data_IF_121123018030
#
_entry.id   IF_121123018030
#
_cell.length_a   1.000
_cell.length_b   1.000
_cell.length_c   1.000
_cell.angle_alpha   90.00
_cell.angle_beta   90.00
_cell.angle_gamma   90.00
#
_symmetry.space_group_name_H-M   'P 1'
#
loop_
_entity.id
_entity.type
_entity.pdbx_description
1 polymer ?
#
# COMPACT_ATOMS: atom_id res chain seq x y z
N UNK A 1 3.63 15.78 -32.86
CA UNK A 1 3.57 16.62 -31.57
C UNK A 1 2.07 15.82 -31.20
N UNK A 2 2.37 14.79 -30.63
CA UNK A 2 1.64 14.22 -29.31
C UNK A 2 0.97 15.28 -28.21
N UNK A 3 -0.09 15.52 -27.86
CA UNK A 3 -0.75 16.07 -26.52
C UNK A 3 -0.22 15.24 -25.65
N UNK A 4 0.43 15.92 -24.39
CA UNK A 4 0.52 15.13 -23.40
C UNK A 4 -0.70 15.22 -22.80
N UNK A 5 -1.59 14.14 -22.37
CA UNK A 5 -2.76 13.64 -21.57
C UNK A 5 -2.66 13.92 -20.89
N UNK A 6 -2.32 15.18 -20.21
CA UNK A 6 -2.49 15.64 -18.14
C UNK A 6 -3.66 14.48 -17.43
N UNK A 7 -3.23 13.52 -17.36
CA UNK A 7 -4.05 13.19 -16.71
C UNK A 7 -5.13 14.19 -15.83
N UNK A 8 -6.34 13.80 -15.98
CA UNK A 8 -7.15 15.03 -14.99
C UNK A 8 -6.90 14.73 -13.70
N UNK A 9 -6.82 15.91 -12.37
CA UNK A 9 -6.59 15.52 -11.09
C UNK A 9 -7.73 14.42 -10.47
N UNK A 10 -7.36 13.77 -10.33
CA UNK A 10 -8.77 12.65 -9.25
C UNK A 10 -10.03 13.50 -8.60
N UNK A 11 -11.20 13.35 -9.00
CA UNK A 11 -12.23 13.84 -8.30
C UNK A 11 -12.47 13.59 -7.21
N UNK A 12 -12.24 15.05 -6.33
CA UNK A 12 -12.29 14.97 -4.41
C UNK A 12 -12.98 14.25 -3.77
N UNK A 13 -13.44 12.57 -4.17
CA UNK A 13 -14.18 12.04 -2.98
C UNK A 13 -13.20 11.78 -1.55
N UNK A 14 -14.29 10.97 -0.75
CA UNK A 14 -13.59 10.88 0.15
C UNK A 14 -12.71 9.55 0.56
N UNK A 15 -11.93 9.42 0.96
CA UNK A 15 -11.42 8.19 1.45
C UNK A 15 -11.82 7.04 2.37
N UNK A 16 -12.36 5.81 1.74
CA UNK A 16 -12.62 4.62 1.91
C UNK A 16 -11.89 3.52 2.02
N UNK A 17 -11.89 3.24 3.26
CA UNK A 17 -11.18 1.56 3.09
C UNK A 17 -11.61 0.87 1.57
N UNK A 18 -12.36 0.48 0.96
CA UNK A 18 -12.80 -0.32 0.07
C UNK A 18 -11.98 0.06 -1.07
N UNK A 19 -11.59 1.92 -1.51
CA UNK A 19 -10.41 2.55 -2.07
C UNK A 19 -9.12 2.54 -1.82
N UNK A 20 -8.66 2.44 -0.74
CA UNK A 20 -7.26 1.85 -0.11
C UNK A 20 -6.90 0.52 -0.73
N UNK A 21 -7.96 0.08 -0.02
CA UNK A 21 -7.16 -1.56 -0.59
C UNK A 21 -7.57 -1.61 -2.30
N UNK A 22 -8.01 -0.99 -3.33
CA UNK A 22 -8.49 -0.66 -4.81
C UNK A 22 -6.92 -0.71 -5.26
N UNK A 23 -6.55 1.00 -4.42
CA UNK A 23 -5.34 1.09 -5.11
C UNK A 23 -4.20 0.59 -4.05
N UNK A 24 -4.32 -0.77 -3.58
CA UNK A 24 -2.91 -1.59 -3.19
C UNK A 24 -2.64 -0.95 -2.01
N UNK A 25 -3.16 -0.63 -1.08
CA UNK A 25 -2.83 -0.39 0.38
C UNK A 25 -2.93 -1.59 1.15
N UNK A 26 -2.52 -2.24 2.02
CA UNK A 26 -2.86 -3.42 2.65
C UNK A 26 -2.91 -2.58 4.16
N UNK A 27 -3.83 -3.43 5.10
CA UNK A 27 -4.01 -2.57 6.07
C UNK A 27 -3.60 -3.65 7.33
N UNK A 28 -2.97 -3.30 8.67
CA UNK A 28 -2.86 -4.20 9.34
C UNK A 28 -3.89 -3.36 10.75
N UNK A 29 -3.85 -3.87 12.39
CA UNK A 29 -4.24 -3.75 13.12
C UNK A 29 -3.51 -3.88 14.82
N UNK A 30 -2.88 -2.75 15.00
CA UNK A 30 -2.06 -3.18 16.03
C UNK A 30 -3.02 -3.37 17.36
N UNK A 31 -2.63 -4.23 18.17
CA UNK A 31 -3.44 -4.07 19.44
C UNK A 31 -3.84 -2.89 20.06
N UNK A 32 -4.51 -3.02 20.94
CA UNK A 32 -5.37 -1.40 20.73
C UNK A 32 -5.75 -0.43 20.00
N UNK A 33 -5.37 -0.49 18.79
CA UNK A 33 -5.46 1.00 18.22
C UNK A 33 -7.48 0.18 17.83
N UNK A 34 -8.06 1.40 17.78
CA UNK A 34 -9.54 1.47 17.39
C UNK A 34 -9.70 1.12 15.83
N UNK A 35 -8.91 1.52 15.43
CA UNK A 35 -8.74 1.35 13.58
C UNK A 35 -7.81 0.91 12.99
N UNK A 36 -7.93 0.64 11.43
CA UNK A 36 -7.60 -0.14 10.59
C UNK A 36 -5.68 0.92 10.40
N UNK A 37 -4.66 0.52 9.98
CA UNK A 37 -3.87 1.68 9.67
C UNK A 37 -3.54 0.76 8.74
N UNK A 38 -3.80 1.37 7.42
CA UNK A 38 -3.62 1.09 6.07
C UNK A 38 -2.10 1.72 5.43
N UNK A 39 -1.43 0.76 5.17
CA UNK A 39 -0.01 1.13 4.77
C UNK A 39 0.70 0.88 3.21
N UNK A 40 0.95 1.82 2.48
CA UNK A 40 1.37 1.49 0.98
C UNK A 40 3.09 1.42 1.52
N UNK A 41 3.66 0.74 0.90
CA UNK A 41 5.34 0.53 1.04
C UNK A 41 5.96 1.34 -0.36
N UNK A 42 6.84 2.22 -0.10
CA UNK A 42 7.12 3.23 -1.13
C UNK A 42 8.68 3.06 -1.65
N UNK A 43 9.75 2.57 -0.82
CA UNK A 43 10.64 1.96 -0.75
C UNK A 43 11.35 1.83 -2.56
N UNK A 44 10.47 1.03 -3.18
CA UNK A 44 10.77 0.42 -4.45
C UNK A 44 10.46 1.18 -5.28
N UNK A 45 10.12 1.90 -5.13
CA UNK A 45 9.53 3.23 -6.00
C UNK A 45 10.41 4.26 -6.27
N UNK A 46 10.78 4.51 -5.07
CA UNK A 46 12.32 6.05 -4.94
C UNK A 46 13.40 4.99 -6.14
N UNK A 47 13.87 4.22 -6.56
CA UNK A 47 15.12 4.38 -6.87
C UNK A 47 15.93 3.83 -6.98
N UNK A 48 16.38 3.88 -5.83
CA UNK A 48 17.80 4.22 -4.97
C UNK A 48 17.95 2.74 -4.11
N UNK A 49 18.84 2.24 -3.76
CA UNK A 49 19.29 0.64 -3.18
C UNK A 49 19.56 1.84 -1.60
N UNK A 50 18.69 2.64 -1.08
CA UNK A 50 19.09 3.73 0.30
C UNK A 50 19.66 2.49 1.20
N UNK A 51 19.95 2.53 1.81
CA UNK A 51 20.83 1.85 2.18
C UNK A 51 20.95 1.27 3.85
N UNK A 52 19.59 1.81 4.48
CA UNK A 52 19.20 1.69 6.01
C UNK A 52 17.98 1.94 6.24
N UNK A 53 17.44 2.56 4.84
CA UNK A 53 15.53 2.57 5.42
C UNK A 53 14.65 2.33 3.54
N UNK A 54 15.35 1.06 3.22
CA UNK A 54 13.98 0.27 2.24
C UNK A 54 12.95 0.35 2.57
N UNK A 55 12.55 0.63 3.69
CA UNK A 55 11.09 0.51 3.79
C UNK A 55 10.28 1.95 4.41
N UNK A 56 10.35 2.92 3.81
CA UNK A 56 9.79 3.92 3.65
C UNK A 56 8.22 3.69 3.36
N UNK A 57 7.49 4.29 4.26
CA UNK A 57 6.06 4.10 3.53
C UNK A 57 5.14 4.86 4.23
N UNK A 58 3.96 5.08 3.01
CA UNK A 58 2.60 6.08 4.56
C UNK A 58 2.07 4.69 4.47
N UNK A 59 1.57 5.57 6.17
CA UNK A 59 0.34 5.23 6.79
C UNK A 59 -0.67 6.07 7.08
N UNK A 60 -2.04 5.91 6.68
CA UNK A 60 -3.06 6.29 7.03
C UNK A 60 -3.82 5.46 7.73
N UNK A 61 -4.72 6.11 8.99
CA UNK A 61 -5.39 5.18 9.07
C UNK A 61 -6.79 6.31 10.04
N UNK A 62 -8.02 5.70 10.03
CA UNK A 62 -9.14 7.01 10.61
C UNK A 62 -8.74 7.77 11.52
N UNK A 63 -9.01 8.91 11.58
CA UNK A 63 -8.78 10.05 12.73
C UNK A 63 -10.42 9.77 13.40
N UNK A 64 -10.53 9.91 14.54
CA UNK A 64 -12.08 10.19 15.10
C UNK A 64 -13.24 11.08 14.54
N UNK A 65 -12.56 12.29 14.52
CA UNK A 65 -13.37 13.42 13.85
C UNK A 65 -12.89 14.53 12.54
N UNK A 66 -11.63 14.19 11.81
CA UNK A 66 -11.15 14.72 11.15
C UNK A 66 -10.47 14.21 9.85
N UNK A 67 -11.31 12.66 9.37
CA UNK A 67 -10.75 12.09 7.95
C UNK A 67 -9.81 11.25 8.25
N UNK A 68 -8.45 11.01 7.66
CA UNK A 68 -7.67 10.48 7.84
C UNK A 68 -6.09 10.94 8.42
N UNK A 69 -5.83 10.63 9.26
CA UNK A 69 -4.29 10.64 9.99
C UNK A 69 -3.11 9.99 8.46
N UNK A 70 -2.69 10.81 8.32
CA UNK A 70 -1.53 9.97 7.44
C UNK A 70 0.26 10.70 8.11
N UNK A 71 1.08 9.80 7.84
CA UNK A 71 2.11 9.21 8.46
C UNK A 71 3.22 8.69 7.55
N UNK A 72 4.78 9.36 7.52
CA UNK A 72 5.44 8.80 7.08
C UNK A 72 5.95 7.73 7.85
N UNK A 73 5.93 6.33 7.11
CA UNK A 73 6.20 5.04 8.53
C UNK A 73 7.35 4.84 7.70
N UNK A 74 8.71 4.48 9.15
CA UNK A 74 9.88 3.50 8.16
C UNK A 74 9.77 2.61 9.10
N UNK A 75 10.40 0.97 8.58
CA UNK A 75 10.50 -0.12 9.47
C UNK A 75 11.91 -0.24 9.70
N UNK A 76 12.62 0.42 10.36
CA UNK A 76 13.84 0.27 11.14
C UNK A 76 13.82 -0.78 11.80
N UNK A 77 14.86 -1.66 11.16
CA UNK A 77 15.10 -3.23 12.43
C UNK A 77 13.35 -3.65 13.05
N UNK A 78 12.57 -3.93 12.27
CA UNK A 78 11.06 -4.49 12.59
C UNK A 78 10.48 -3.71 13.53
N UNK A 79 10.37 -2.61 14.37
CA UNK A 79 9.88 -1.89 15.08
C UNK A 79 8.88 -1.21 14.69
N UNK A 80 8.15 -1.12 13.32
CA UNK A 80 7.32 -0.59 13.09
C UNK A 80 7.26 0.88 13.24
N UNK A 81 8.39 1.80 13.45
CA UNK A 81 8.42 3.00 13.66
C UNK A 81 7.37 4.18 12.82
N UNK A 82 6.47 4.74 13.08
CA UNK A 82 6.07 6.02 12.74
C UNK A 82 6.81 6.89 13.36
N UNK A 83 7.40 7.63 12.63
CA UNK A 83 8.54 8.92 12.70
C UNK A 83 8.04 10.36 12.72
N UNK A 84 6.93 10.35 11.56
CA UNK A 84 6.82 11.80 11.21
C UNK A 84 4.94 11.58 10.86
N UNK A 85 4.17 12.37 11.48
CA UNK A 85 2.85 12.89 11.27
C UNK A 85 3.28 14.00 9.71
N UNK A 86 2.39 13.73 8.87
CA UNK A 86 2.52 14.43 7.86
C UNK A 86 1.17 15.70 8.10
N UNK A 87 -0.15 14.98 7.89
CA UNK A 87 -1.03 15.69 7.83
C UNK A 87 -2.28 14.84 8.20
N UNK A 88 -3.56 15.58 8.13
CA UNK A 88 -4.68 14.88 8.00
C UNK A 88 -4.96 15.05 6.19
N UNK A 89 -6.15 13.80 5.88
CA UNK A 89 -6.24 14.08 4.49
C UNK A 89 -7.70 14.03 4.80
N UNK A 90 -8.49 14.40 3.76
CA UNK A 90 -9.98 14.69 3.95
C UNK A 90 -10.39 13.79 2.54
N UNK A 91 -9.57 13.61 1.52
CA UNK A 91 -9.93 13.70 -0.23
C UNK A 91 -8.95 12.58 -0.78
N UNK A 92 -8.98 11.63 -1.84
CA UNK A 92 -8.30 11.40 -2.82
C UNK A 92 -7.22 11.91 -3.35
N UNK A 93 -7.59 12.77 -3.92
CA UNK A 93 -6.64 13.70 -4.14
C UNK A 93 -5.15 14.21 -3.29
N UNK A 94 -5.59 14.68 -2.10
CA UNK A 94 -4.57 14.99 -0.77
C UNK A 94 -3.82 13.49 -1.02
N UNK A 95 -3.94 12.16 -0.98
CA UNK A 95 -3.40 10.99 -0.55
C UNK A 95 -2.19 10.77 -2.08
N UNK A 96 -3.07 11.29 -3.24
CA UNK A 96 -2.20 11.11 -4.72
C UNK A 96 -1.21 12.25 -4.51
N UNK A 97 -1.36 13.24 -4.09
CA UNK A 97 -0.47 14.72 -3.95
C UNK A 97 0.51 14.09 -3.02
N UNK A 98 0.41 13.55 -1.83
CA UNK A 98 1.16 13.14 -0.82
C UNK A 98 2.45 12.17 -1.69
N UNK A 99 1.47 11.35 -2.42
CA UNK A 99 2.41 9.85 -2.06
C UNK A 99 3.30 10.47 -3.76
N UNK A 100 2.92 11.04 -4.72
CA UNK A 100 3.25 11.69 -5.84
C UNK A 100 4.43 12.60 -5.13
N UNK A 101 4.93 13.27 -4.80
CA UNK A 101 5.42 14.17 -3.70
C UNK A 101 6.21 13.51 -3.33
N UNK A 102 6.33 12.21 -2.42
CA UNK A 102 7.46 11.60 -2.18
C UNK A 102 8.52 10.93 -3.12
N UNK A 103 7.44 10.74 -3.98
CA UNK A 103 7.92 9.36 -4.78
C UNK A 103 8.72 10.27 -6.11
N UNK A 104 8.28 11.74 -6.35
CA UNK A 104 8.78 12.44 -7.28
C UNK A 104 8.38 11.71 -8.85
N UNK A 105 7.33 11.70 -9.02
CA UNK A 105 6.49 11.32 -10.10
C UNK A 105 5.09 11.06 -9.69
N UNK A 106 4.16 11.01 -10.61
CA UNK A 106 2.62 10.76 -10.34
C UNK A 106 2.52 9.32 -10.34
N UNK A 107 1.80 9.53 -9.18
CA UNK A 107 1.25 8.17 -8.38
C UNK A 107 0.59 7.53 -9.42
N UNK A 108 0.77 6.15 -9.91
CA UNK A 108 0.50 5.43 -10.47
C UNK A 108 -0.42 3.47 -9.93
N UNK A 109 -1.66 3.86 -9.33
CA UNK A 109 -2.26 2.79 -8.90
C UNK A 109 -1.85 0.87 -8.97
N UNK A 110 -1.94 1.01 -10.37
CA UNK A 110 -1.11 -0.20 -11.53
C UNK A 110 0.05 -0.39 -11.01
N UNK A 111 0.91 0.13 -10.26
CA UNK A 111 2.37 -0.04 -10.50
C UNK A 111 2.21 -0.31 -8.90
N UNK A 112 1.39 -0.94 -7.80
CA UNK A 112 1.15 -1.20 -6.42
C UNK A 112 1.04 -2.82 -6.64
N UNK A 113 1.90 -3.38 -6.39
CA UNK A 113 2.12 -4.65 -6.60
C UNK A 113 2.87 -5.42 -4.17
N UNK A 114 1.39 -6.29 -3.90
CA UNK A 114 1.44 -6.88 -3.03
C UNK A 114 1.63 -5.67 -1.45
N UNK A 115 1.44 -4.74 -2.03
CA UNK A 115 1.20 -3.43 -0.39
C UNK A 115 2.36 -2.62 -1.12
N UNK A 116 3.51 -2.80 -2.15
CA UNK A 116 4.59 -1.87 -2.56
C UNK A 116 4.41 -1.08 -3.44
N UNK A 117 4.50 0.30 -3.74
CA UNK A 117 5.22 0.34 -5.02
C UNK A 117 5.90 0.69 -5.89
N UNK A 118 5.89 0.61 -7.36
CA UNK A 118 6.99 -0.11 -7.82
C UNK A 118 7.19 1.17 -8.97
N UNK A 119 8.62 1.03 -9.32
CA UNK A 119 8.30 1.76 -10.44
C UNK A 119 7.74 1.31 -11.50
N UNK A 120 7.89 2.22 -12.77
CA UNK A 120 7.12 1.63 -13.58
C UNK A 120 7.23 0.43 -14.83
N UNK A 121 8.60 0.48 -15.03
CA UNK A 121 10.02 -0.88 -15.66
C UNK A 121 9.31 -2.13 -14.44
N UNK A 122 9.85 -1.94 -13.03
CA UNK A 122 9.56 -3.14 -12.64
C UNK A 122 8.10 -3.38 -12.52
N UNK A 123 7.08 -2.93 -12.16
CA UNK A 123 5.60 -3.25 -12.78
C UNK A 123 5.08 -3.92 -13.78
N UNK A 124 5.78 -3.34 -14.91
CA UNK A 124 5.88 -4.36 -15.97
C UNK A 124 6.51 -5.72 -16.61
N UNK A 125 7.20 -5.66 -15.39
CA UNK A 125 8.20 -6.67 -15.67
C UNK A 125 7.44 -8.33 -14.77
N UNK A 126 6.85 -7.82 -13.82
CA UNK A 126 5.95 -8.30 -12.95
C UNK A 126 4.72 -8.61 -13.26
N UNK A 127 4.15 -7.75 -14.02
CA UNK A 127 2.86 -7.86 -15.12
C UNK A 127 3.37 -9.22 -16.27
N UNK A 128 4.17 -8.69 -16.86
CA UNK A 128 4.66 -9.73 -17.97
C UNK A 128 4.95 -11.62 -17.18
N UNK A 129 5.89 -11.53 -15.85
CA UNK A 129 5.77 -12.56 -15.34
C UNK A 129 4.96 -13.46 -14.59
N UNK A 130 3.88 -12.47 -14.05
CA UNK A 130 2.43 -12.95 -13.70
C UNK A 130 1.41 -13.22 -15.09
N UNK A 131 1.92 -13.40 -16.24
CA UNK A 131 1.20 -13.62 -17.42
C UNK A 131 2.15 -14.79 -18.12
N UNK A 132 2.77 -15.14 -17.36
CA UNK A 132 3.25 -16.25 -18.01
C UNK A 132 2.96 -17.37 -17.41
N UNK A 133 2.28 -18.36 -18.63
CA UNK A 133 1.72 -19.76 -18.46
C UNK A 133 2.43 -20.81 -17.30
N UNK A 134 3.63 -20.87 -17.58
CA UNK A 134 4.58 -21.87 -16.53
C UNK A 134 4.20 -21.19 -15.04
N UNK A 135 4.38 -20.02 -14.82
CA UNK A 135 4.45 -19.23 -13.61
C UNK A 135 2.27 -19.71 -13.24
N UNK A 136 1.32 -19.45 -14.08
CA UNK A 136 -0.08 -19.69 -13.66
C UNK A 136 -0.18 -21.33 -14.34
N UNK A 137 0.53 -21.76 -14.67
CA UNK A 137 -0.20 -23.64 -14.25
C UNK A 137 1.34 -23.94 -13.05
N UNK A 138 2.27 -23.18 -12.33
CA UNK A 138 3.10 -23.92 -11.00
C UNK A 138 2.54 -23.32 -9.93
N UNK A 139 1.48 -21.87 -10.35
CA UNK A 139 0.41 -21.57 -8.95
C UNK A 139 -1.08 -22.40 -9.20
N UNK A 140 -1.31 -22.91 -9.97
CA UNK A 140 -2.55 -23.49 -10.60
C UNK A 140 -2.77 -25.17 -9.95
N UNK A 141 -1.08 -25.50 -10.29
CA UNK A 141 -0.53 -27.13 -10.08
C UNK A 141 0.17 -26.99 -8.65
N UNK A 142 0.44 -25.82 -7.73
CA UNK A 142 1.10 -25.61 -6.85
C UNK A 142 0.94 -25.92 -5.48
N UNK A 143 2.40 -26.59 -5.71
CA UNK A 143 2.64 -27.09 -3.79
C UNK A 143 1.60 -27.22 -2.72
N UNK A 144 1.07 -28.31 -2.49
CA UNK A 144 0.59 -28.20 -1.15
C UNK A 144 1.52 -28.32 0.03
N UNK A 145 2.76 -27.53 0.29
CA UNK A 145 3.73 -27.07 1.37
C UNK A 145 3.28 -26.37 2.01
N UNK A 146 2.58 -26.20 2.35
CA UNK A 146 1.99 -25.27 3.49
C UNK A 146 3.07 -24.58 4.41
N UNK A 147 4.56 -24.87 4.59
CA UNK A 147 5.50 -24.42 4.97
C UNK A 147 6.53 -23.81 4.19
N UNK A 148 6.15 -23.17 3.37
CA UNK A 148 6.44 -22.48 2.67
C UNK A 148 5.51 -21.31 1.46
N UNK A 149 5.78 -20.12 2.02
CA UNK A 149 5.08 -19.19 2.18
C UNK A 149 4.35 -18.22 2.06
N UNK A 150 4.22 -16.64 2.22
CA UNK A 150 2.95 -16.10 2.10
C UNK A 150 1.91 -16.22 3.52
N UNK A 151 1.52 -14.82 4.09
CA UNK A 151 0.66 -14.88 4.87
C UNK A 151 -0.87 -15.78 4.65
N UNK A 152 -1.04 -16.74 5.32
CA UNK A 152 -1.87 -17.47 5.04
C UNK A 152 -3.29 -17.00 4.94
N UNK A 153 -4.28 -18.12 4.14
CA UNK A 153 -5.43 -17.16 3.38
C UNK A 153 -6.27 -16.86 4.91
N UNK A 154 -5.86 -17.39 5.96
CA UNK A 154 -6.93 -16.80 7.46
C UNK A 154 -6.25 -15.35 8.24
N UNK A 155 -4.65 -15.04 7.45
CA UNK A 155 -4.27 -13.72 7.66
C UNK A 155 -5.25 -12.77 6.95
N UNK A 156 -6.03 -13.15 5.52
CA UNK A 156 -6.87 -12.62 5.18
C UNK A 156 -8.01 -12.79 5.60
N UNK A 157 -8.38 -13.13 6.39
CA UNK A 157 -9.88 -13.52 6.83
C UNK A 157 -10.02 -12.82 8.17
N UNK A 158 -8.81 -13.07 8.92
CA UNK A 158 -8.76 -12.73 10.65
C UNK A 158 -9.83 -11.60 10.93
N UNK A 159 -11.21 -11.85 12.04
CA UNK A 159 -12.33 -11.51 11.97
C UNK A 159 -12.01 -9.84 13.21
N UNK A 160 -12.89 -9.05 12.24
CA UNK A 160 -13.13 -7.46 12.84
C UNK A 160 -13.26 -8.77 14.29
N UNK A 161 -12.64 -8.47 15.81
CA UNK A 161 -13.01 -8.52 16.98
C UNK A 161 -14.57 -7.62 17.28
N UNK A 162 -15.47 -8.21 17.42
CA UNK A 162 -16.09 -7.28 17.50
C UNK A 162 -16.60 -6.69 18.81
N UNK A 163 -16.08 -5.52 19.23
CA UNK A 163 -16.19 -4.48 20.02
C UNK A 163 -17.11 -4.72 21.08
N UNK A 164 -16.77 -5.75 22.41
CA UNK A 164 -17.61 -6.20 23.19
C UNK A 164 -17.47 -7.83 23.80
N UNK A 165 -16.50 -7.66 24.68
CA UNK A 165 -17.20 -9.00 25.88
C UNK A 165 -15.87 -7.94 27.06
N UNK A 166 -15.98 -8.21 27.72
CA UNK A 166 -15.72 -7.65 29.07
C UNK A 166 -14.34 -8.48 29.67
#
# INVERSE_FOLDING_TARGET
MTKAVTPSLPISLPITDDWLASIGFKWHQMDRQPHKHWVLWLGDAMGEPTICFTDIGIEVSRALDKGYHCWIRSDAAHRYGRFLHVRYLYNEADLYNVISGLVGRPFNPEHCWYGSLRTPAAAERFREEAERLDRRLADYFGDTDETKGGPLAEHLRAYEKPNGSA
#
